data_IF_376809455489
#
_entry.id   IF_376809455489
#
_cell.length_a   1.000
_cell.length_b   1.000
_cell.length_c   1.000
_cell.angle_alpha   90.00
_cell.angle_beta   90.00
_cell.angle_gamma   90.00
#
_symmetry.space_group_name_H-M   'P 1'
#
loop_
_entity.id
_entity.type
_entity.pdbx_description
1 polymer ?
#
# COMPACT_ATOMS: atom_id res chain seq x y z
N UNK A 1 -5.56 -24.14 13.84
CA UNK A 1 -4.85 -23.33 12.58
C UNK A 1 -3.52 -22.84 13.73
N UNK A 2 -2.40 -22.68 13.19
CA UNK A 2 -1.56 -21.67 13.87
C UNK A 2 -0.56 -21.06 12.46
N UNK A 3 0.24 -19.67 13.54
CA UNK A 3 0.89 -18.97 12.33
C UNK A 3 1.84 -18.64 13.21
N UNK A 4 2.93 -18.53 12.32
CA UNK A 4 4.41 -17.89 12.64
C UNK A 4 4.04 -16.15 12.66
N UNK A 5 4.50 -14.91 12.78
CA UNK A 5 4.54 -14.23 12.55
C UNK A 5 6.01 -13.20 13.10
N UNK A 6 6.60 -13.02 12.42
CA UNK A 6 7.97 -12.32 12.30
C UNK A 6 7.50 -10.87 12.41
N UNK A 7 7.44 -10.00 13.43
CA UNK A 7 7.28 -8.44 12.71
C UNK A 7 5.81 -8.37 13.32
N UNK A 8 6.12 -8.29 14.98
CA UNK A 8 4.54 -7.08 15.52
C UNK A 8 4.01 -5.79 15.71
N UNK A 9 4.57 -5.08 14.73
CA UNK A 9 4.39 -3.79 14.44
C UNK A 9 3.08 -3.08 14.47
N UNK A 10 2.41 -2.35 13.76
CA UNK A 10 1.24 -1.95 13.36
C UNK A 10 0.53 -3.19 12.73
N UNK A 11 0.58 -3.74 11.94
CA UNK A 11 0.26 -4.36 11.00
C UNK A 11 0.07 -5.91 11.63
N UNK A 12 1.68 -6.67 11.60
CA UNK A 12 1.60 -7.80 12.06
C UNK A 12 1.53 -8.07 13.24
N UNK A 13 1.40 -6.92 14.46
CA UNK A 13 0.56 -6.85 15.93
C UNK A 13 -0.98 -7.19 15.27
N UNK A 14 -1.99 -6.02 14.58
CA UNK A 14 -3.16 -6.63 14.46
C UNK A 14 -3.59 -7.67 13.75
N UNK A 15 -2.79 -8.30 12.87
CA UNK A 15 -3.08 -9.70 12.18
C UNK A 15 -3.10 -10.66 13.74
N UNK A 16 -2.06 -10.97 14.56
CA UNK A 16 -1.71 -11.87 15.30
C UNK A 16 -3.33 -11.33 16.31
N UNK A 17 -3.77 -10.24 16.84
CA UNK A 17 -4.84 -10.44 17.26
C UNK A 17 -6.36 -10.76 16.83
N UNK A 18 -6.38 -10.68 15.56
CA UNK A 18 -7.48 -11.06 14.72
C UNK A 18 -7.37 -12.66 14.74
N UNK A 19 -5.84 -13.27 14.35
CA UNK A 19 -5.80 -14.83 14.57
C UNK A 19 -6.35 -15.21 16.09
N UNK A 20 -5.97 -14.33 17.10
CA UNK A 20 -6.56 -14.85 18.08
C UNK A 20 -7.95 -15.30 18.32
N UNK A 21 -8.79 -13.58 17.69
CA UNK A 21 -10.06 -13.70 18.22
C UNK A 21 -10.59 -14.57 17.00
N UNK A 22 -9.84 -15.51 16.04
CA UNK A 22 -10.57 -16.70 15.29
C UNK A 22 -9.58 -18.20 15.46
N UNK A 23 -9.54 -18.45 16.93
CA UNK A 23 -8.88 -19.28 17.55
C UNK A 23 -7.62 -19.90 16.91
N UNK A 24 -6.92 -18.97 16.30
CA UNK A 24 -5.45 -19.38 15.68
C UNK A 24 -4.63 -18.93 16.46
N UNK A 25 -3.79 -19.80 16.52
CA UNK A 25 -2.75 -19.74 17.82
C UNK A 25 -1.34 -18.87 16.74
N UNK A 26 -1.34 -18.08 17.31
CA UNK A 26 0.20 -17.46 17.08
C UNK A 26 0.95 -17.38 17.64
N UNK A 27 2.65 -17.85 17.07
CA UNK A 27 3.98 -17.35 18.04
C UNK A 27 4.06 -16.22 17.30
N UNK A 28 4.61 -15.21 17.93
CA UNK A 28 4.94 -13.91 17.43
C UNK A 28 6.68 -13.96 17.50
N UNK A 29 7.30 -12.64 16.56
CA UNK A 29 8.76 -12.64 16.87
C UNK A 29 8.99 -11.07 16.90
N UNK A 30 9.79 -10.54 17.85
CA UNK A 30 10.24 -9.30 18.11
C UNK A 30 10.97 -8.92 18.66
N UNK A 31 11.65 -7.71 19.03
CA UNK A 31 12.82 -7.41 19.71
C UNK A 31 11.79 -6.52 20.41
N UNK A 32 11.17 -6.12 20.26
CA UNK A 32 10.22 -4.75 20.81
C UNK A 32 9.31 -5.61 21.86
N UNK A 33 8.95 -5.03 23.26
CA UNK A 33 7.72 -5.31 24.21
C UNK A 33 6.55 -5.33 23.82
N UNK A 34 5.46 -5.89 23.64
CA UNK A 34 4.23 -6.14 23.40
C UNK A 34 3.81 -6.74 24.28
N UNK A 35 3.02 -5.62 26.01
CA UNK A 35 2.32 -6.93 26.30
C UNK A 35 0.84 -6.79 26.33
N UNK A 36 0.40 -6.06 25.53
CA UNK A 36 -1.09 -5.88 24.88
C UNK A 36 -1.30 -7.36 24.17
N UNK A 37 -0.05 -7.78 23.00
CA UNK A 37 -0.24 -9.42 22.57
C UNK A 37 -0.20 -9.92 23.48
N UNK A 38 0.77 -10.30 24.44
CA UNK A 38 0.47 -11.26 24.97
C UNK A 38 -0.47 -11.03 26.38
N UNK A 39 -1.39 -10.67 26.66
CA UNK A 39 -2.24 -10.66 27.30
C UNK A 39 -3.60 -11.42 26.34
N UNK A 40 -3.26 -11.06 25.48
CA UNK A 40 -4.50 -11.71 24.23
C UNK A 40 -3.91 -12.95 23.76
N UNK A 41 -3.22 -13.83 24.30
CA UNK A 41 -2.34 -15.16 24.47
C UNK A 41 -1.99 -15.28 23.22
N UNK A 42 -0.60 -14.10 22.49
CA UNK A 42 0.07 -14.42 21.46
C UNK A 42 1.47 -15.15 22.51
N UNK A 43 2.12 -15.78 21.71
CA UNK A 43 2.96 -16.49 22.78
C UNK A 43 4.35 -15.41 21.90
N UNK A 44 4.99 -14.89 22.69
CA UNK A 44 6.29 -13.75 22.11
C UNK A 44 7.71 -14.62 21.86
N UNK A 45 8.47 -14.72 21.60
CA UNK A 45 9.73 -15.02 20.95
C UNK A 45 11.15 -14.00 20.71
N UNK A 46 12.01 -13.89 21.43
CA UNK A 46 12.83 -13.33 20.66
C UNK A 46 14.13 -13.62 20.08
N UNK A 47 14.42 -15.24 20.07
CA UNK A 47 15.17 -16.00 19.75
C UNK A 47 14.74 -16.94 18.21
N UNK A 48 15.22 -17.24 16.91
CA UNK A 48 14.48 -17.65 15.81
C UNK A 48 14.44 -19.63 16.70
N UNK A 49 15.43 -19.95 17.45
CA UNK A 49 15.42 -21.37 17.58
C UNK A 49 13.76 -22.00 18.43
N UNK A 50 13.81 -20.67 19.46
CA UNK A 50 12.43 -20.76 20.85
C UNK A 50 11.09 -20.69 19.38
N UNK A 51 11.22 -19.54 18.53
CA UNK A 51 10.19 -18.96 18.01
C UNK A 51 9.53 -20.39 16.82
N UNK A 52 10.43 -20.81 16.40
CA UNK A 52 10.43 -22.43 15.54
C UNK A 52 10.30 -23.04 16.03
N UNK A 53 10.75 -23.73 17.26
CA UNK A 53 10.07 -24.66 18.43
C UNK A 53 9.06 -24.94 18.48
N UNK A 54 8.43 -23.58 18.57
CA UNK A 54 7.06 -23.32 19.40
C UNK A 54 6.26 -23.79 17.90
N UNK A 55 6.17 -23.70 17.18
CA UNK A 55 5.84 -23.81 15.59
C UNK A 55 5.84 -25.79 15.35
N UNK A 56 4.26 -26.11 14.66
CA UNK A 56 4.25 -27.24 14.42
C UNK A 56 4.50 -26.95 12.91
N UNK A 57 4.91 -28.55 12.11
CA UNK A 57 5.11 -28.76 10.55
C UNK A 57 4.36 -29.01 10.39
N UNK A 58 4.13 -28.56 8.76
CA UNK A 58 4.78 -28.06 8.40
C UNK A 58 4.49 -26.58 8.89
N UNK A 59 5.63 -25.60 8.88
CA UNK A 59 5.37 -24.26 9.92
C UNK A 59 5.04 -23.31 8.52
N UNK A 60 4.23 -22.57 8.96
CA UNK A 60 3.73 -21.28 7.86
C UNK A 60 4.16 -20.02 8.49
N UNK A 61 4.87 -19.15 7.83
CA UNK A 61 5.68 -17.86 9.03
C UNK A 61 5.27 -16.16 8.20
N UNK A 62 4.71 -16.07 8.84
CA UNK A 62 4.21 -14.72 8.21
C UNK A 62 5.71 -13.60 8.02
N UNK A 63 6.57 -12.70 7.48
CA UNK A 63 6.76 -11.89 7.80
C UNK A 63 5.93 -10.20 7.53
N UNK A 64 5.80 -9.85 8.38
CA UNK A 64 5.31 -8.51 8.61
C UNK A 64 6.18 -7.37 9.17
N UNK A 65 7.21 -7.04 7.81
CA UNK A 65 8.33 -6.11 8.07
C UNK A 65 8.53 -4.83 7.13
N UNK A 66 9.34 -3.77 7.14
CA UNK A 66 9.72 -2.98 5.70
C UNK A 66 10.31 -3.81 4.95
N UNK A 67 10.00 -3.33 3.65
CA UNK A 67 10.70 -4.01 2.41
C UNK A 67 12.09 -3.94 2.47
N UNK A 68 11.99 -4.42 1.48
CA UNK A 68 13.91 -4.26 0.88
C UNK A 68 15.14 -5.31 2.42
N UNK A 69 16.19 -4.79 2.21
CA UNK A 69 17.17 -5.50 3.23
C UNK A 69 16.70 -6.15 5.07
N UNK A 70 15.85 -5.37 5.23
CA UNK A 70 15.51 -5.54 6.49
C UNK A 70 14.52 -7.35 6.25
N UNK A 71 13.69 -7.59 5.37
CA UNK A 71 13.45 -8.96 4.93
C UNK A 71 14.50 -9.56 4.50
N UNK A 72 15.84 -9.66 3.66
CA UNK A 72 16.83 -10.24 3.67
C UNK A 72 16.87 -11.20 4.60
N UNK A 73 17.60 -9.90 5.22
CA UNK A 73 18.44 -10.01 6.81
C UNK A 73 17.67 -10.75 7.69
N UNK A 74 16.64 -11.15 7.69
CA UNK A 74 15.48 -11.92 8.45
C UNK A 74 15.49 -13.59 7.76
N UNK A 75 15.39 -12.84 6.58
CA UNK A 75 15.32 -14.53 5.81
C UNK A 75 16.76 -15.25 6.20
N UNK A 76 17.58 -14.63 6.08
CA UNK A 76 19.11 -15.49 6.26
C UNK A 76 19.04 -16.00 7.83
N UNK A 77 18.51 -15.65 8.76
CA UNK A 77 18.62 -15.64 9.90
C UNK A 77 17.96 -16.67 10.57
N UNK A 78 16.95 -16.74 9.62
CA UNK A 78 15.29 -17.78 9.86
C UNK A 78 15.47 -19.55 8.92
N UNK A 79 16.35 -19.16 8.18
CA UNK A 79 16.51 -20.41 7.46
C UNK A 79 17.36 -21.61 7.79
N UNK A 80 18.02 -21.53 8.49
CA UNK A 80 18.92 -22.37 9.47
C UNK A 80 17.91 -23.26 10.49
N UNK A 81 17.22 -22.08 10.55
CA UNK A 81 16.23 -23.54 11.76
C UNK A 81 15.15 -23.58 11.06
N UNK A 82 14.57 -23.91 9.91
CA UNK A 82 13.60 -24.43 9.34
C UNK A 82 13.67 -25.76 8.84
N UNK A 83 13.16 -26.49 8.57
CA UNK A 83 12.96 -27.67 8.04
C UNK A 83 12.14 -27.79 6.71
N UNK A 84 12.71 -28.94 5.79
CA UNK A 84 12.02 -29.05 4.67
C UNK A 84 10.61 -29.21 4.28
N UNK A 85 10.10 -28.42 3.84
CA UNK A 85 8.36 -28.42 3.51
C UNK A 85 7.62 -26.69 4.29
N UNK A 86 8.54 -26.14 5.03
CA UNK A 86 8.08 -25.16 5.99
C UNK A 86 7.73 -24.00 4.99
N UNK A 87 7.30 -23.16 4.90
CA UNK A 87 6.59 -21.90 4.28
C UNK A 87 7.14 -20.44 4.88
N UNK A 88 7.91 -19.66 4.04
CA UNK A 88 8.32 -18.18 4.15
C UNK A 88 7.35 -17.42 3.37
N UNK A 89 6.25 -16.38 4.46
CA UNK A 89 5.35 -15.76 3.53
C UNK A 89 5.70 -14.42 3.76
N UNK A 90 6.45 -13.61 2.61
CA UNK A 90 6.91 -12.01 2.78
C UNK A 90 5.17 -11.45 2.50
N UNK A 91 4.29 -10.60 3.84
CA UNK A 91 3.20 -10.04 3.75
C UNK A 91 3.64 -8.56 3.27
N UNK A 92 5.00 -8.28 3.17
CA UNK A 92 5.08 -6.38 3.07
C UNK A 92 5.10 -5.88 1.91
N UNK A 93 5.15 -5.21 1.51
CA UNK A 93 5.45 -3.89 0.22
C UNK A 93 6.55 -4.21 -0.89
N UNK A 94 6.94 -5.36 -0.55
CA UNK A 94 8.30 -6.01 -1.04
C UNK A 94 8.45 -5.55 -2.77
N UNK A 95 9.49 -5.72 -3.29
CA UNK A 95 9.63 -5.38 -4.97
C UNK A 95 9.21 -6.80 -5.69
N UNK A 96 8.51 -7.14 -6.29
CA UNK A 96 8.30 -8.16 -6.87
C UNK A 96 9.51 -8.94 -7.36
N UNK A 97 10.83 -8.16 -8.27
CA UNK A 97 11.59 -8.94 -8.75
C UNK A 97 12.53 -9.52 -7.42
N UNK A 98 12.73 -8.68 -6.11
CA UNK A 98 13.30 -9.51 -5.15
C UNK A 98 12.34 -10.78 -4.35
N UNK A 99 11.06 -10.66 -4.67
CA UNK A 99 10.38 -11.99 -4.24
C UNK A 99 10.66 -13.11 -5.33
N UNK A 100 10.60 -12.82 -6.50
CA UNK A 100 11.60 -13.96 -7.42
C UNK A 100 12.77 -14.21 -7.12
N UNK A 101 13.67 -13.47 -6.89
CA UNK A 101 15.04 -14.08 -6.29
C UNK A 101 15.32 -14.88 -4.91
N UNK A 102 14.15 -13.87 -3.95
CA UNK A 102 14.34 -14.60 -2.62
C UNK A 102 13.80 -15.93 -2.92
N UNK A 103 12.49 -16.54 -3.30
CA UNK A 103 11.78 -17.84 -3.59
C UNK A 103 13.00 -18.23 -4.04
N UNK A 104 14.10 -18.39 -5.32
CA UNK A 104 15.02 -19.20 -5.82
C UNK A 104 15.96 -19.67 -4.59
N UNK A 105 16.39 -18.30 -3.61
CA UNK A 105 17.36 -18.73 -2.24
C UNK A 105 17.03 -19.53 -1.45
N UNK A 106 15.63 -19.03 -0.88
CA UNK A 106 14.96 -19.92 -0.02
C UNK A 106 14.43 -21.75 -0.78
N UNK A 107 13.85 -21.95 -2.03
CA UNK A 107 13.84 -23.20 -1.95
C UNK A 107 14.71 -24.43 -2.61
N UNK A 108 16.10 -23.45 -2.90
CA UNK A 108 17.32 -23.95 -2.88
C UNK A 108 17.65 -24.72 -1.41
N UNK A 109 17.08 -24.64 -0.58
CA UNK A 109 17.19 -24.85 1.06
C UNK A 109 16.02 -26.09 1.05
N UNK A 110 15.39 -26.11 0.63
CA UNK A 110 14.26 -27.26 0.55
C UNK A 110 13.02 -26.38 1.48
N UNK A 111 12.65 -25.47 1.46
CA UNK A 111 11.66 -24.15 2.26
C UNK A 111 11.05 -23.41 0.77
N UNK A 112 9.92 -23.19 1.17
CA UNK A 112 8.69 -22.64 0.12
C UNK A 112 8.72 -21.34 0.61
N UNK A 113 8.81 -20.55 -0.40
CA UNK A 113 8.24 -19.24 -0.45
C UNK A 113 6.98 -18.56 -0.78
N UNK A 114 6.77 -17.82 -0.45
CA UNK A 114 5.51 -17.27 -1.41
C UNK A 114 5.34 -15.30 -0.49
N UNK A 115 5.07 -14.82 -1.98
CA UNK A 115 4.99 -13.38 -1.70
C UNK A 115 3.32 -13.12 -1.30
N UNK A 116 3.07 -12.28 -0.51
CA UNK A 116 1.74 -12.03 0.02
C UNK A 116 1.31 -10.59 -0.26
N UNK A 117 0.98 -9.78 -1.43
CA UNK A 117 0.30 -8.41 -1.64
C UNK A 117 -0.62 -8.35 -0.61
N UNK A 118 -0.42 -7.70 0.83
CA UNK A 118 -2.00 -7.33 1.69
C UNK A 118 -2.21 -6.45 1.64
N UNK A 119 -3.33 -6.16 1.24
CA UNK A 119 -4.54 -4.83 1.59
C UNK A 119 -5.39 -4.53 2.69
N UNK A 120 -6.03 -3.36 2.83
CA UNK A 120 -6.85 -3.02 3.87
C UNK A 120 -6.41 -2.54 4.69
N UNK A 121 -5.27 -1.83 5.32
CA UNK A 121 -4.91 -1.14 5.99
C UNK A 121 -4.83 -1.96 7.50
N UNK A 122 -4.84 -1.26 8.71
CA UNK A 122 -5.19 -1.32 10.09
C UNK A 122 -6.13 -2.14 10.63
N UNK A 123 -7.53 -1.78 10.04
CA UNK A 123 -8.60 -2.45 9.95
C UNK A 123 -8.57 -3.42 9.75
N UNK A 124 -8.48 -3.43 8.08
CA UNK A 124 -8.37 -4.96 7.49
C UNK A 124 -7.73 -5.79 8.27
N UNK A 125 -6.39 -5.59 8.70
CA UNK A 125 -5.54 -6.82 9.49
C UNK A 125 -6.17 -6.90 10.68
N UNK A 126 -6.89 -6.23 11.30
CA UNK A 126 -7.99 -6.57 12.22
C UNK A 126 -9.00 -7.09 12.26
N UNK A 127 -9.79 -7.00 10.94
CA UNK A 127 -11.05 -7.83 10.87
C UNK A 127 -11.11 -8.55 9.62
N UNK A 128 -10.70 -8.06 8.93
CA UNK A 128 -10.34 -9.01 7.59
C UNK A 128 -9.71 -8.20 6.47
N UNK A 129 -8.57 -8.76 5.70
CA UNK A 129 -7.24 -7.85 4.91
C UNK A 129 -7.73 -8.82 3.21
N UNK A 130 -7.18 -8.05 2.81
CA UNK A 130 -7.01 -8.42 1.24
C UNK A 130 -5.63 -9.27 0.72
N UNK A 131 -5.81 -10.05 0.70
CA UNK A 131 -4.49 -11.72 -0.10
C UNK A 131 -4.46 -11.87 -1.18
N UNK A 132 -3.28 -11.19 -1.95
CA UNK A 132 -2.75 -11.76 -3.14
C UNK A 132 -1.33 -12.61 -3.39
N UNK A 133 -1.77 -13.59 -3.22
CA UNK A 133 -0.30 -14.47 -2.93
C UNK A 133 0.09 -15.13 -4.36
N UNK A 134 1.25 -14.75 -4.43
CA UNK A 134 2.37 -15.81 -5.71
C UNK A 134 3.14 -16.86 -5.06
N UNK A 135 3.24 -17.71 -5.58
CA UNK A 135 4.09 -18.81 -5.18
C UNK A 135 3.86 -20.36 -5.93
N UNK A 136 4.23 -21.47 -5.61
CA UNK A 136 4.20 -22.71 -6.23
C UNK A 136 2.83 -23.11 -5.78
N UNK A 137 2.02 -23.99 -6.83
CA UNK A 137 0.38 -24.32 -6.13
C UNK A 137 0.71 -24.90 -4.67
N UNK A 138 2.13 -25.86 -4.59
CA UNK A 138 2.12 -26.35 -3.06
C UNK A 138 2.20 -25.17 -2.03
N UNK A 139 3.19 -24.26 -2.05
CA UNK A 139 3.43 -23.33 -1.34
C UNK A 139 1.70 -22.77 -1.23
N UNK A 140 1.17 -22.34 -1.61
CA UNK A 140 -0.08 -21.39 -2.32
C UNK A 140 -1.06 -22.34 -1.17
N UNK A 141 -1.14 -23.72 -1.38
CA UNK A 141 -2.42 -25.07 -0.51
C UNK A 141 -1.85 -24.69 0.99
N UNK A 142 -0.44 -24.27 1.10
CA UNK A 142 -0.32 -24.49 3.09
C UNK A 142 -0.24 -23.22 3.25
N UNK A 143 -0.68 -21.93 3.07
CA UNK A 143 -0.79 -20.71 2.86
C UNK A 143 -2.62 -20.60 3.28
N UNK A 144 -3.49 -20.73 2.26
CA UNK A 144 -4.49 -20.43 2.04
C UNK A 144 -5.21 -20.71 2.95
N UNK A 145 -5.02 -22.10 3.78
CA UNK A 145 -6.52 -21.99 4.57
C UNK A 145 -6.71 -20.69 5.60
N UNK A 146 -5.61 -20.50 6.22
CA UNK A 146 -4.90 -19.10 7.26
C UNK A 146 -5.34 -17.86 6.48
N UNK A 147 -4.83 -17.83 5.59
CA UNK A 147 -5.32 -16.78 4.60
C UNK A 147 -6.86 -16.34 4.26
N UNK A 148 -7.62 -17.63 3.87
CA UNK A 148 -8.51 -17.18 3.72
C UNK A 148 -9.29 -17.20 5.09
N UNK A 149 -8.79 -17.31 5.95
CA UNK A 149 -9.71 -17.26 7.68
C UNK A 149 -9.08 -16.20 7.90
N UNK A 150 -8.35 -15.02 7.62
CA UNK A 150 -7.50 -13.74 7.53
C UNK A 150 -8.57 -12.66 6.59
N UNK A 151 -8.77 -13.45 5.66
CA UNK A 151 -9.18 -12.36 4.21
C UNK A 151 -10.75 -12.30 5.19
N UNK A 152 -11.31 -10.77 4.09
CA UNK A 152 -12.71 -10.40 4.29
C UNK A 152 -12.99 -11.82 3.20
N UNK A 153 -14.41 -11.97 2.96
CA UNK A 153 -15.48 -12.56 2.29
C UNK A 153 -15.03 -12.30 0.66
N UNK A 154 -14.15 -13.42 -0.10
CA UNK A 154 -13.69 -12.66 -1.19
C UNK A 154 -12.58 -12.38 -1.34
N UNK A 155 -11.92 -11.77 -0.46
CA UNK A 155 -10.54 -11.54 -0.32
C UNK A 155 -9.38 -12.04 -0.51
N UNK A 156 -9.26 -13.12 -1.02
CA UNK A 156 -8.28 -14.01 -1.25
C UNK A 156 -8.28 -14.54 -2.54
N UNK A 157 -6.93 -14.47 -2.94
CA UNK A 157 -6.59 -14.97 -4.78
C UNK A 157 -4.85 -15.59 -4.27
N UNK A 158 -5.14 -16.39 -5.28
CA UNK A 158 -3.57 -16.98 -5.92
C UNK A 158 -3.20 -16.72 -7.41
N UNK A 159 -2.40 -15.83 -7.42
CA UNK A 159 -1.82 -15.22 -8.22
C UNK A 159 -1.22 -16.10 -9.34
N UNK A 160 -0.43 -16.95 -9.07
CA UNK A 160 0.38 -17.61 -10.08
C UNK A 160 1.17 -17.78 -9.32
N UNK A 161 2.45 -17.96 -10.24
CA UNK A 161 3.99 -18.13 -9.78
C UNK A 161 4.60 -17.04 -8.95
N UNK A 162 5.60 -17.33 -8.35
CA UNK A 162 6.31 -16.54 -7.27
C UNK A 162 6.48 -15.07 -7.91
N UNK A 163 6.72 -13.81 -7.21
CA UNK A 163 6.56 -12.78 -7.83
C UNK A 163 5.18 -12.09 -8.14
N UNK A 164 4.44 -13.06 -8.58
CA UNK A 164 2.84 -12.65 -8.88
C UNK A 164 1.79 -12.07 -7.66
N UNK A 165 2.17 -12.49 -6.89
CA UNK A 165 1.17 -11.53 -5.71
C UNK A 165 1.71 -10.12 -4.99
N UNK A 166 2.89 -10.16 -4.74
CA UNK A 166 3.29 -8.53 -4.94
C UNK A 166 3.29 -7.72 -6.13
N UNK A 167 3.43 -8.46 -7.21
CA UNK A 167 3.52 -7.31 -8.81
C UNK A 167 1.66 -7.11 -9.05
N UNK A 168 0.81 -7.76 -8.29
CA UNK A 168 -0.48 -7.75 -8.67
C UNK A 168 -0.63 -6.38 -7.41
N UNK A 169 -0.18 -6.81 -6.22
CA UNK A 169 -0.31 -5.68 -5.26
C UNK A 169 0.19 -4.14 -5.52
N UNK A 170 1.55 -4.17 -6.89
CA UNK A 170 2.40 -2.97 -6.85
C UNK A 170 1.64 -2.53 -8.18
N UNK A 171 0.66 -3.44 -8.95
CA UNK A 171 -1.02 -2.40 -9.64
C UNK A 171 -1.85 -2.04 -9.08
N UNK A 172 -2.59 -2.76 -7.65
CA UNK A 172 -3.40 -1.94 -6.98
C UNK A 172 -2.75 -0.90 -6.11
N UNK A 173 -1.94 -0.88 -5.86
CA UNK A 173 -0.85 1.39 -5.25
C UNK A 173 -1.34 1.88 -6.08
N UNK A 174 -1.00 1.21 -7.42
CA UNK A 174 -0.92 2.04 -8.57
C UNK A 174 -2.24 2.93 -9.07
N UNK A 175 -3.56 2.04 -8.91
CA UNK A 175 -4.67 2.46 -9.21
C UNK A 175 -4.92 3.29 -8.09
N UNK A 176 -4.92 2.71 -6.41
CA UNK A 176 -5.23 3.57 -5.64
C UNK A 176 -4.88 4.98 -5.57
N UNK A 177 -3.28 5.31 -6.01
CA UNK A 177 -3.02 6.75 -6.15
C UNK A 177 -3.52 7.32 -7.22
N UNK A 178 -4.02 6.72 -8.47
CA UNK A 178 -4.95 7.28 -9.82
C UNK A 178 -6.10 8.02 -9.28
N UNK A 179 -6.82 6.98 -8.23
CA UNK A 179 -8.24 7.56 -7.68
C UNK A 179 -7.67 8.57 -6.52
N UNK A 180 -6.77 8.47 -6.23
CA UNK A 180 -6.38 9.15 -4.64
C UNK A 180 -6.30 10.66 -5.49
N UNK A 181 -5.71 10.88 -6.61
CA UNK A 181 -5.50 11.99 -7.09
C UNK A 181 -6.70 12.65 -8.19
N UNK A 182 -7.41 11.71 -8.22
CA UNK A 182 -8.73 12.01 -8.41
C UNK A 182 -9.69 12.89 -8.14
N UNK A 183 -9.90 11.94 -6.76
CA UNK A 183 -10.34 12.60 -5.69
C UNK A 183 -9.95 13.75 -5.20
N UNK A 184 -8.83 13.70 -4.92
CA UNK A 184 -8.04 15.34 -4.58
C UNK A 184 -8.25 16.19 -5.70
N UNK A 185 -8.32 16.02 -6.85
CA UNK A 185 -8.35 17.26 -7.94
C UNK A 185 -10.23 17.62 -7.96
N UNK A 186 -11.55 16.40 -7.62
CA UNK A 186 -12.53 16.80 -7.04
C UNK A 186 -12.80 17.95 -6.04
N UNK A 187 -12.22 17.76 -5.17
CA UNK A 187 -12.26 18.39 -3.86
C UNK A 187 -11.81 19.85 -4.04
N UNK A 188 -10.66 20.04 -4.62
CA UNK A 188 -10.14 21.22 -4.84
C UNK A 188 -11.08 21.69 -5.92
N UNK A 189 -11.28 21.37 -7.43
CA UNK A 189 -13.18 22.13 -7.60
C UNK A 189 -13.99 22.33 -6.97
N UNK A 190 -14.26 21.44 -6.18
CA UNK A 190 -16.07 21.74 -5.45
C UNK A 190 -15.45 22.83 -4.28
N UNK A 191 -14.43 23.04 -4.04
CA UNK A 191 -13.84 23.93 -3.00
C UNK A 191 -13.74 25.58 -3.75
N UNK A 192 -13.54 25.74 -5.03
CA UNK A 192 -13.53 26.60 -5.58
C UNK A 192 -14.31 26.85 -6.22
N UNK A 193 -15.91 26.34 -6.22
CA UNK A 193 -16.60 26.17 -6.85
C UNK A 193 -17.78 27.52 -6.17
N UNK A 194 -18.62 27.83 -6.52
CA UNK A 194 -19.47 29.56 -5.92
C UNK A 194 -20.79 28.69 -5.46
N UNK A 195 -20.57 27.57 -5.58
CA UNK A 195 -22.27 26.92 -4.70
C UNK A 195 -22.18 26.43 -2.61
N UNK A 196 -20.74 26.87 -2.35
CA UNK A 196 -21.06 26.85 -0.82
C UNK A 196 -20.89 25.25 -0.70
N UNK A 197 -20.35 24.21 -1.17
CA UNK A 197 -20.22 23.12 -0.84
C UNK A 197 -20.07 22.91 0.64
N UNK A 198 -21.20 21.54 0.93
CA UNK A 198 -20.33 20.88 2.63
C UNK A 198 -20.17 19.41 2.20
N UNK A 199 -18.68 19.46 1.97
CA UNK A 199 -17.55 18.59 1.48
C UNK A 199 -18.32 17.10 2.04
N UNK A 200 -18.11 17.10 3.58
CA UNK A 200 -18.95 16.13 4.36
C UNK A 200 -19.85 15.24 3.98
N UNK A 201 -21.08 16.33 3.91
CA UNK A 201 -22.23 15.71 3.59
C UNK A 201 -22.21 15.21 2.05
N UNK A 202 -21.56 15.69 1.29
CA UNK A 202 -21.29 14.89 0.08
C UNK A 202 -20.47 13.67 -0.09
N UNK A 203 -19.60 13.76 0.67
CA UNK A 203 -18.85 12.30 0.59
C UNK A 203 -19.41 11.59 1.70
N UNK A 204 -20.26 11.15 2.27
CA UNK A 204 -20.65 10.75 2.09
C UNK A 204 -22.26 10.28 2.06
N UNK A 205 -23.06 11.05 1.02
CA UNK A 205 -23.56 10.41 0.05
C UNK A 205 -22.97 9.88 -0.78
N UNK A 206 -21.61 10.01 -1.10
CA UNK A 206 -21.16 8.96 -2.36
C UNK A 206 -20.73 7.77 -1.61
N UNK A 207 -20.45 7.91 -0.47
CA UNK A 207 -20.44 6.52 0.05
C UNK A 207 -21.76 5.38 -0.09
N UNK A 208 -22.64 6.14 -0.24
CA UNK A 208 -23.81 5.60 -0.58
C UNK A 208 -24.91 4.87 -1.85
N UNK A 209 -24.30 4.02 -2.50
CA UNK A 209 -24.86 3.72 -3.53
C UNK A 209 -24.78 4.01 -5.07
N UNK A 210 -23.31 5.45 -4.75
CA UNK A 210 -22.48 5.60 -5.59
C UNK A 210 -21.95 5.17 -6.87
N UNK A 211 -21.90 5.68 -8.31
CA UNK A 211 -21.10 4.96 -9.00
C UNK A 211 -19.55 4.87 -8.52
N UNK A 212 -19.05 6.03 -7.68
CA UNK A 212 -17.69 6.22 -6.89
C UNK A 212 -17.36 5.47 -5.89
N UNK A 213 -18.24 4.98 -5.50
CA UNK A 213 -18.25 4.55 -3.91
C UNK A 213 -16.98 3.32 -3.69
N UNK A 214 -16.62 3.78 -2.67
CA UNK A 214 -15.32 3.03 -2.54
C UNK A 214 -14.61 3.58 -1.09
N UNK A 215 -13.63 2.71 -0.20
CA UNK A 215 -13.04 2.57 1.01
C UNK A 215 -12.57 4.35 0.74
N UNK A 216 -11.94 4.81 -0.17
CA UNK A 216 -11.21 5.93 -0.43
C UNK A 216 -12.23 6.90 -0.22
N UNK A 217 -13.34 6.87 -0.56
CA UNK A 217 -14.67 8.09 -0.82
C UNK A 217 -14.78 7.97 0.39
N UNK A 218 -15.07 6.69 1.29
CA UNK A 218 -15.19 6.31 2.92
C UNK A 218 -14.13 7.24 3.92
N UNK A 219 -13.00 6.89 3.82
CA UNK A 219 -11.75 7.53 4.42
C UNK A 219 -11.79 9.53 4.64
N UNK A 220 -12.44 10.27 2.81
CA UNK A 220 -12.44 11.04 2.84
C UNK A 220 -13.63 11.63 3.70
N UNK A 221 -14.58 10.85 3.65
CA UNK A 221 -15.54 11.06 4.37
C UNK A 221 -15.88 11.72 5.82
N UNK A 222 -14.82 10.36 6.52
CA UNK A 222 -14.63 10.70 8.16
C UNK A 222 -13.56 11.69 7.78
N UNK A 223 -12.59 11.62 7.03
CA UNK A 223 -11.53 12.47 7.56
C UNK A 223 -11.81 14.26 7.75
N UNK A 224 -13.12 14.72 7.00
CA UNK A 224 -13.90 15.78 6.92
C UNK A 224 -14.66 16.03 7.94
N UNK A 225 -15.28 14.85 8.67
CA UNK A 225 -15.79 14.47 10.15
C UNK A 225 -14.89 14.96 11.20
N UNK A 226 -13.63 14.87 10.80
CA UNK A 226 -12.43 15.11 12.24
C UNK A 226 -11.96 16.62 12.13
N UNK A 227 -11.70 16.94 10.44
CA UNK A 227 -11.22 17.92 10.30
C UNK A 227 -11.95 18.70 9.31
N UNK A 228 -12.38 19.86 10.33
CA UNK A 228 -13.74 20.79 9.69
C UNK A 228 -12.61 22.42 8.88
N UNK A 229 -11.48 22.36 9.00
CA UNK A 229 -10.54 23.31 8.29
C UNK A 229 -9.25 22.43 7.46
N UNK A 230 -9.47 22.24 6.25
CA UNK A 230 -8.70 21.70 5.40
C UNK A 230 -7.45 22.23 5.34
N UNK A 231 -7.06 23.69 5.65
CA UNK A 231 -5.80 23.96 5.59
C UNK A 231 -4.96 23.86 6.79
N UNK A 232 -5.62 23.25 8.08
CA UNK A 232 -5.02 22.64 8.83
C UNK A 232 -4.09 21.49 8.20
N UNK A 233 -4.29 20.86 7.27
CA UNK A 233 -3.79 19.54 6.77
C UNK A 233 -2.50 20.23 5.89
N UNK A 234 -1.55 20.03 6.15
CA UNK A 234 -0.29 20.46 5.09
C UNK A 234 -0.57 19.59 4.07
N UNK A 235 -0.70 20.52 2.71
CA UNK A 235 -0.56 20.02 1.59
C UNK A 235 0.69 19.23 0.78
N UNK A 236 1.50 18.87 1.62
CA UNK A 236 2.98 18.23 1.59
C UNK A 236 2.47 16.50 1.56
N UNK A 237 2.83 15.60 0.85
CA UNK A 237 2.55 14.37 0.61
C UNK A 237 3.76 13.45 0.48
N UNK A 238 4.17 12.56 1.39
CA UNK A 238 4.82 11.60 1.43
C UNK A 238 4.80 10.27 1.04
N UNK A 239 5.68 9.60 0.92
CA UNK A 239 5.15 8.25 0.17
C UNK A 239 6.35 7.29 0.18
N UNK A 240 5.93 5.78 0.37
CA UNK A 240 7.64 5.23 0.40
C UNK A 240 8.19 4.60 -0.70
N UNK A 241 7.45 5.12 -2.05
CA UNK A 241 8.19 4.82 -3.38
C UNK A 241 7.92 3.89 -4.26
N UNK A 242 6.55 2.95 -3.88
CA UNK A 242 6.59 2.06 -4.37
C UNK A 242 5.55 2.34 -5.69
N UNK A 243 4.91 3.03 -6.08
CA UNK A 243 4.19 2.81 -7.38
C UNK A 243 5.18 4.15 -8.42
N UNK A 244 6.65 4.22 -7.89
CA UNK A 244 7.36 5.03 -8.51
C UNK A 244 8.12 3.55 -9.60
N UNK A 245 8.27 2.32 -8.88
CA UNK A 245 8.85 0.89 -9.25
C UNK A 245 7.55 0.60 -10.32
N UNK A 246 6.59 1.14 -9.88
CA UNK A 246 5.41 0.19 -11.05
C UNK A 246 5.78 1.47 -12.68
N UNK A 247 5.99 2.92 -12.34
CA UNK A 247 5.94 3.58 -13.21
C UNK A 247 7.84 3.04 -14.50
N UNK A 248 8.10 3.03 -13.60
CA UNK A 248 9.24 2.33 -14.20
C UNK A 248 9.17 0.99 -14.88
N UNK A 249 8.57 0.13 -14.32
CA UNK A 249 8.20 -1.28 -15.01
C UNK A 249 6.98 -0.99 -16.43
N UNK A 250 6.29 -0.05 -16.07
CA UNK A 250 5.52 0.26 -17.16
C UNK A 250 6.38 0.84 -18.70
N UNK A 251 7.32 1.90 -18.06
CA UNK A 251 8.48 1.85 -19.43
C UNK A 251 9.42 1.13 -19.86
N UNK A 252 9.50 0.17 -19.19
CA UNK A 252 10.29 -0.82 -19.38
C UNK A 252 10.03 -1.83 -20.38
N UNK A 253 8.52 -2.01 -20.42
CA UNK A 253 7.91 -2.86 -21.02
C UNK A 253 6.74 -1.76 -22.20
N UNK A 254 6.85 -0.68 -22.44
CA UNK A 254 6.52 0.36 -23.26
C UNK A 254 4.80 0.55 -22.93
N UNK A 255 4.42 0.22 -21.93
CA UNK A 255 2.84 0.14 -21.46
C UNK A 255 2.22 1.37 -20.98
N UNK A 256 1.60 2.00 -21.54
CA UNK A 256 0.71 3.47 -21.38
C UNK A 256 -0.20 3.32 -20.19
N UNK A 257 0.17 3.95 -18.93
CA UNK A 257 -0.79 4.25 -17.94
C UNK A 257 -0.79 5.24 -17.43
N UNK A 258 -1.38 6.59 -18.07
CA UNK A 258 -0.86 7.66 -17.89
C UNK A 258 -1.40 8.22 -16.67
N UNK A 259 -2.95 7.83 -16.40
CA UNK A 259 -3.28 8.58 -14.66
C UNK A 259 -2.56 7.91 -13.63
N UNK A 260 -2.30 6.83 -13.67
CA UNK A 260 -0.91 6.81 -12.50
C UNK A 260 0.26 7.23 -12.73
N UNK A 261 0.99 7.35 -13.72
CA UNK A 261 2.15 8.33 -13.76
C UNK A 261 1.94 9.26 -13.66
N UNK A 262 0.96 10.32 -13.93
CA UNK A 262 0.44 11.19 -13.59
C UNK A 262 0.11 11.90 -12.13
N UNK A 263 -0.26 11.03 -11.30
CA UNK A 263 -1.09 11.21 -10.11
C UNK A 263 0.33 10.99 -9.10
N UNK A 264 1.57 10.15 -9.30
CA UNK A 264 2.91 10.31 -8.86
C UNK A 264 3.65 11.57 -9.22
N UNK A 265 3.59 11.95 -10.58
CA UNK A 265 4.08 13.77 -10.99
C UNK A 265 3.24 14.80 -9.72
N UNK A 266 2.03 14.72 -9.63
CA UNK A 266 1.37 15.18 -8.41
C UNK A 266 1.77 15.38 -7.19
N UNK A 267 1.93 13.68 -7.02
CA UNK A 267 2.77 13.47 -5.45
C UNK A 267 3.66 14.29 -5.51
N UNK A 268 4.68 14.42 -6.68
CA UNK A 268 5.91 14.96 -6.44
C UNK A 268 6.09 17.07 -6.74
N UNK A 269 5.00 17.30 -6.98
CA UNK A 269 4.51 18.89 -7.35
C UNK A 269 3.53 19.10 -5.91
N UNK A 270 3.60 18.09 -5.05
CA UNK A 270 2.72 18.57 -3.74
C UNK A 270 4.23 18.94 -3.12
N UNK A 271 5.50 18.35 -3.14
CA UNK A 271 6.72 18.98 -2.31
C UNK A 271 7.53 20.03 -2.93
N UNK A 272 6.90 20.42 -4.18
CA UNK A 272 7.65 21.36 -4.53
C UNK A 272 6.83 22.85 -5.03
N UNK A 273 6.70 23.54 -3.96
CA UNK A 273 6.00 25.22 -4.01
C UNK A 273 6.81 26.01 -5.22
N UNK A 274 8.25 26.03 -5.85
CA UNK A 274 8.67 26.57 -6.44
C UNK A 274 9.12 25.80 -7.74
N UNK A 275 9.09 26.27 -8.71
CA UNK A 275 9.58 25.19 -10.36
C UNK A 275 10.24 26.67 -10.96
N UNK A 276 12.06 26.40 -11.25
CA UNK A 276 12.57 26.79 -12.18
C UNK A 276 12.18 26.65 -13.99
N UNK A 277 11.57 25.72 -13.69
CA UNK A 277 11.36 24.96 -14.99
C UNK A 277 9.78 26.50 -15.27
N UNK A 278 8.86 26.71 -14.73
CA UNK A 278 8.32 27.74 -14.65
C UNK A 278 8.49 29.25 -15.20
N UNK A 279 9.79 29.23 -14.10
CA UNK A 279 10.55 30.30 -14.70
C UNK A 279 11.53 30.70 -16.06
N UNK A 280 12.00 29.64 -16.09
CA UNK A 280 12.57 29.25 -17.21
C UNK A 280 11.20 29.40 -18.59
N UNK A 281 10.31 28.51 -18.37
CA UNK A 281 9.33 29.04 -19.60
C UNK A 281 9.14 30.51 -19.81
N UNK A 282 8.46 31.17 -18.53
CA UNK A 282 7.93 32.31 -17.86
C UNK A 282 8.80 33.25 -19.16
N UNK A 283 10.25 32.90 -18.88
CA UNK A 283 11.93 33.41 -19.60
C UNK A 283 11.14 33.77 -21.15
N UNK A 284 10.90 32.08 -21.57
CA UNK A 284 11.15 32.28 -23.03
C UNK A 284 9.92 32.69 -23.79
N UNK A 285 8.74 33.19 -23.10
CA UNK A 285 7.53 33.50 -23.26
C UNK A 285 7.51 34.92 -23.37
N UNK A 286 8.59 35.15 -22.38
CA UNK A 286 8.47 36.99 -22.32
C UNK A 286 9.47 36.99 -23.89
N UNK A 287 10.47 36.31 -24.04
CA UNK A 287 11.42 36.62 -25.16
C UNK A 287 10.78 36.33 -26.68
N UNK A 288 10.13 35.22 -26.82
CA UNK A 288 9.93 35.37 -28.32
C UNK A 288 8.24 36.48 -28.26
N UNK A 289 7.56 35.97 -27.38
CA UNK A 289 5.92 36.61 -27.64
C UNK A 289 6.00 38.08 -26.83
N UNK A 290 6.51 38.60 -25.90
CA UNK A 290 6.53 39.84 -24.61
C UNK A 290 5.83 39.54 -23.87
N UNK A 291 5.46 38.39 -23.67
CA UNK A 291 4.61 37.82 -22.65
C UNK A 291 4.64 38.64 -20.90
N UNK A 292 4.09 39.09 -20.22
CA UNK A 292 4.01 39.84 -19.10
C UNK A 292 5.14 38.72 -18.28
N UNK A 293 6.09 39.06 -17.38
CA UNK A 293 6.19 37.90 -15.80
C UNK A 293 5.23 38.28 -14.96
N UNK A 294 4.91 37.00 -14.65
CA UNK A 294 3.62 37.49 -13.35
C UNK A 294 2.36 37.31 -13.63
N UNK A 295 1.10 37.93 -13.10
CA UNK A 295 -0.04 38.00 -13.39
C UNK A 295 -0.69 39.34 -14.70
N UNK A 296 -1.28 39.29 -14.92
CA UNK A 296 -1.59 40.49 -15.72
C UNK A 296 -2.62 40.64 -16.04
N UNK A 297 -3.74 41.52 -15.31
CA UNK A 297 -5.26 41.61 -15.23
C UNK A 297 -5.62 42.11 -17.00
N UNK A 298 -5.12 42.35 -17.67
CA UNK A 298 -5.44 42.85 -19.37
C UNK A 298 -5.54 41.19 -20.32
N UNK A 299 -4.39 40.60 -20.05
CA UNK A 299 -4.48 39.26 -20.59
C UNK A 299 -5.44 38.13 -19.84
N UNK A 300 -5.40 38.19 -18.76
CA UNK A 300 -6.70 37.50 -17.79
C UNK A 300 -8.20 37.81 -17.93
N UNK A 301 -8.60 39.14 -18.67
CA UNK A 301 -9.49 39.36 -18.81
C UNK A 301 -9.54 39.06 -20.16
N UNK A 302 -8.88 39.70 -21.19
CA UNK A 302 -8.29 38.74 -22.56
C UNK A 302 -9.35 37.06 -22.88
N UNK A 303 -8.67 36.22 -21.75
CA UNK A 303 -8.80 35.01 -21.84
C UNK A 303 -9.92 34.46 -21.66
N UNK A 304 -10.61 35.48 -20.64
CA UNK A 304 -12.66 35.42 -20.13
C UNK A 304 -13.38 35.77 -21.64
N UNK A 305 -13.14 36.63 -22.60
CA UNK A 305 -13.44 36.91 -23.41
C UNK A 305 -13.45 37.26 -24.65
N UNK A 306 -12.01 36.77 -25.08
CA UNK A 306 -11.53 36.52 -26.18
C UNK A 306 -12.73 35.18 -27.14
N UNK A 307 -13.44 34.81 -26.34
CA UNK A 307 -13.98 33.38 -27.23
C UNK A 307 -15.54 34.13 -27.37
N UNK A 308 -15.92 34.66 -28.58
CA UNK A 308 -17.56 34.88 -28.64
C UNK A 308 -18.48 33.46 -28.39
N UNK A 309 -19.39 33.81 -27.25
CA UNK A 309 -20.37 32.60 -26.97
C UNK A 309 -21.22 31.89 -28.40
#
# INVERSE_FOLDING_TARGET
MELGIIGLGKMGGNLALQCVSKDIRVVGKTKTSRPDLVSAGVNIEVGYGDFVGFLKTPRVIYLSLPAGETVDKVIEELVPHLDHGDVIMDGGNSYYRDSIRREREVTSRGIHYVDCGTSGGLEGARSGACFMIGGTDEAAMLCEPVLKALAVEGGFVHTGKPGSGHFVKLVHNGIEFGMLQAIGEGVELMKHSDFHLNLHDIFRNWSNGSVIRSWLVELMAGGLEEVHDLNAVPAYIEDTGEVNWLVQEAIDREIPIPVITQSVIELFRSRRRESDAYRAIAMMRHGFGGHPFGKDESIAKERKTSKAA
#
